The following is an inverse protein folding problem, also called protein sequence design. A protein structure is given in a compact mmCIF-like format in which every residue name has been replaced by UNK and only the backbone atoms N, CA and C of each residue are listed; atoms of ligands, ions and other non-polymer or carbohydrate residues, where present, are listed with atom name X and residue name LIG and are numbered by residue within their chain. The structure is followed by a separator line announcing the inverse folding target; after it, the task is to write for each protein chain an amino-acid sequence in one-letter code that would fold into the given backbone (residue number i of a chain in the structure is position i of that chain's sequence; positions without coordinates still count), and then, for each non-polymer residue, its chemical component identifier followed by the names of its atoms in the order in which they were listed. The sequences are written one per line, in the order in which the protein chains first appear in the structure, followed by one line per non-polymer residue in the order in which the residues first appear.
data_IF_289564120884
#
_entry.id   IF_289564120884
#
_cell.length_a   1.000
_cell.length_b   1.000
_cell.length_c   1.000
_cell.angle_alpha   90.00
_cell.angle_beta   90.00
_cell.angle_gamma   90.00
#
_symmetry.space_group_name_H-M   'P 1'
#
loop_
_entity.id
_entity.type
_entity.pdbx_description
1 polymer ?
#
# COMPACT_ATOMS: atom_id res chain seq x y z
N UNK A 1 9.66 4.63 11.69
CA UNK A 1 8.47 4.05 10.57
C UNK A 1 7.60 2.63 11.32
N UNK A 2 6.35 2.62 10.95
CA UNK A 2 5.92 1.32 11.11
C UNK A 2 5.26 0.75 10.20
N UNK A 3 5.68 -0.14 9.88
CA UNK A 3 4.89 -1.79 9.03
C UNK A 3 3.74 -2.44 9.67
N UNK A 4 2.53 -3.04 9.27
CA UNK A 4 1.76 -4.38 9.88
C UNK A 4 2.59 -5.36 10.02
N UNK A 5 2.01 -6.16 10.73
CA UNK A 5 2.64 -8.00 10.95
C UNK A 5 2.31 -8.30 10.21
N UNK A 6 2.32 -8.26 8.37
CA UNK A 6 1.40 -9.33 7.65
C UNK A 6 2.40 -9.75 6.89
N UNK A 7 2.29 -10.41 5.70
CA UNK A 7 3.18 -11.69 5.02
C UNK A 7 4.06 -10.26 4.00
N UNK A 8 2.83 -9.48 3.61
CA UNK A 8 3.48 -8.07 2.21
C UNK A 8 4.76 -7.44 2.69
N UNK A 9 4.70 -7.11 4.40
CA UNK A 9 5.70 -6.37 5.41
C UNK A 9 7.01 -6.86 5.41
N UNK A 10 6.81 -8.17 5.41
CA UNK A 10 7.86 -9.38 5.93
C UNK A 10 8.71 -9.36 4.66
N UNK A 11 8.31 -9.78 3.34
CA UNK A 11 8.82 -9.79 2.03
C UNK A 11 9.43 -8.40 1.68
N UNK A 12 8.74 -7.28 2.16
CA UNK A 12 9.17 -5.74 1.72
C UNK A 12 10.58 -5.44 2.51
N UNK A 13 10.46 -5.90 3.99
CA UNK A 13 11.75 -6.31 4.98
C UNK A 13 12.89 -6.32 4.42
N UNK A 14 12.68 -7.84 3.84
CA UNK A 14 13.56 -8.66 3.35
C UNK A 14 14.13 -7.98 2.07
N UNK A 15 13.49 -7.54 1.58
CA UNK A 15 14.20 -6.84 0.21
C UNK A 15 14.80 -5.36 0.95
N UNK A 16 15.26 -5.05 1.95
CA UNK A 16 15.89 -3.75 2.26
C UNK A 16 17.56 -4.09 1.95
N UNK A 17 18.49 -3.19 1.83
CA UNK A 17 18.16 -2.08 1.42
C UNK A 17 17.13 -2.04 -0.17
N UNK A 18 16.51 -0.91 -0.40
CA UNK A 18 15.86 -0.92 -1.78
C UNK A 18 16.00 -0.55 -2.57
N UNK A 19 16.37 -0.13 -4.22
CA UNK A 19 16.23 0.81 -4.96
C UNK A 19 15.54 0.96 -6.33
N UNK A 20 14.50 2.25 -6.26
CA UNK A 20 13.68 1.88 -7.14
C UNK A 20 13.53 3.63 -7.83
N UNK A 21 12.93 3.20 -8.38
CA UNK A 21 12.56 4.89 -9.39
C UNK A 21 11.31 5.25 -8.83
N UNK A 22 11.24 6.65 -7.98
CA UNK A 22 10.01 7.19 -7.88
C UNK A 22 9.28 8.20 -8.53
N UNK A 23 7.63 7.67 -8.52
CA UNK A 23 6.87 8.13 -9.06
C UNK A 23 5.42 9.32 -8.09
N UNK A 24 4.76 9.76 -9.09
CA UNK A 24 4.25 10.69 -7.94
C UNK A 24 2.68 10.39 -8.76
N UNK A 25 1.54 10.53 -8.19
CA UNK A 25 0.19 10.29 -8.39
C UNK A 25 -0.91 11.52 -6.98
N UNK A 26 -1.08 12.48 -7.94
CA UNK A 26 -1.50 13.52 -7.34
C UNK A 26 -0.86 14.03 -5.77
N UNK A 27 -0.80 13.37 -4.25
CA UNK A 27 -0.26 13.52 -3.32
C UNK A 27 0.54 12.25 -2.95
N UNK A 28 0.49 11.35 -3.93
CA UNK A 28 0.60 10.31 -3.36
C UNK A 28 2.05 9.68 -3.75
N UNK A 29 3.33 9.55 -3.31
CA UNK A 29 4.55 8.87 -3.97
C UNK A 29 4.61 7.59 -3.96
N UNK A 30 4.86 6.73 -4.88
CA UNK A 30 4.81 5.48 -5.25
C UNK A 30 6.08 5.00 -5.79
N UNK A 31 6.75 4.02 -5.48
CA UNK A 31 7.42 3.17 -6.47
C UNK A 31 7.53 2.06 -6.83
N UNK A 32 8.01 1.61 -8.11
CA UNK A 32 7.22 -0.15 -8.60
C UNK A 32 8.68 -0.95 -8.08
N UNK A 33 8.22 -1.96 -7.82
CA UNK A 33 9.21 -3.22 -7.37
C UNK A 33 9.03 -4.23 -7.87
N UNK A 34 9.96 -4.50 -9.02
CA UNK A 34 9.84 -5.68 -10.39
C UNK A 34 10.02 -7.02 -10.00
N UNK A 35 10.52 -7.31 -8.53
CA UNK A 35 10.94 -8.86 -8.03
C UNK A 35 9.94 -9.09 -7.14
N UNK A 36 8.93 -8.24 -7.01
CA UNK A 36 7.90 -8.67 -6.04
C UNK A 36 6.39 -9.12 -6.61
N UNK A 37 5.99 -10.79 -6.51
CA UNK A 37 4.66 -11.40 -6.58
C UNK A 37 4.20 -11.58 -5.36
N UNK A 38 3.22 -10.74 -4.76
CA UNK A 38 2.17 -11.04 -3.94
C UNK A 38 1.05 -11.31 -4.44
N UNK A 39 0.17 -12.62 -3.53
CA UNK A 39 -1.63 -12.23 -4.11
C UNK A 39 -1.70 -11.02 -3.09
N UNK A 40 -3.15 -10.79 -3.10
CA UNK A 40 -3.73 -9.56 -2.76
C UNK A 40 -4.25 -10.51 -1.22
N UNK A 41 -3.88 -9.93 -0.19
CA UNK A 41 -4.43 -10.28 1.10
C UNK A 41 -5.70 -9.94 1.60
N UNK A 42 -6.55 -10.72 1.89
CA UNK A 42 -7.72 -10.89 2.03
C UNK A 42 -8.16 -9.76 2.92
N UNK A 43 -7.47 -8.88 3.89
CA UNK A 43 -7.82 -7.74 4.62
C UNK A 43 -7.29 -6.47 4.12
N UNK A 44 -6.60 -6.73 3.03
CA UNK A 44 -6.42 -5.50 1.90
C UNK A 44 -7.58 -4.64 1.64
N UNK A 45 -7.49 -3.48 1.76
CA UNK A 45 -8.54 -2.36 1.40
C UNK A 45 -8.67 -1.67 -0.13
N UNK A 46 -9.43 -2.12 -0.70
CA UNK A 46 -9.44 -1.74 -2.28
C UNK A 46 -9.53 -0.29 -1.94
N UNK A 47 -9.09 0.60 -2.70
CA UNK A 47 -8.30 1.73 -2.75
C UNK A 47 -9.84 2.81 -3.16
N UNK A 48 -10.83 1.97 -4.16
CA UNK A 48 -12.22 2.27 -4.90
C UNK A 48 -13.00 2.16 -3.56
N UNK A 49 -13.09 1.53 -2.91
CA UNK A 49 -13.80 1.45 -1.16
C UNK A 49 -13.98 2.15 -0.67
N UNK A 50 -12.20 3.18 -0.52
CA UNK A 50 -11.71 3.70 0.44
C UNK A 50 -12.50 4.88 -0.14
N UNK A 51 -12.77 5.50 -1.44
CA UNK A 51 -13.61 6.52 -1.88
C UNK A 51 -14.65 6.59 -1.40
N UNK A 52 -15.47 4.94 -1.53
CA UNK A 52 -16.97 5.43 -0.91
C UNK A 52 -16.89 5.58 0.37
N UNK A 53 -15.83 5.28 1.49
CA UNK A 53 -15.85 5.67 2.82
C UNK A 53 -15.78 6.84 3.32
N UNK A 54 -15.28 7.98 2.18
CA UNK A 54 -14.49 9.39 2.78
C UNK A 54 -16.32 9.88 2.27
N UNK A 55 -17.01 9.68 1.52
CA UNK A 55 -18.29 9.99 0.86
C UNK A 55 -19.49 9.95 1.85
N UNK A 56 -18.95 8.75 2.60
CA UNK A 56 -20.35 8.89 3.93
C UNK A 56 -20.81 10.24 4.46
N UNK A 57 -21.43 11.06 4.79
CA UNK A 57 -21.95 12.13 5.89
C UNK A 57 -21.11 11.35 7.62
N UNK A 58 -20.53 11.89 7.63
CA UNK A 58 -19.96 11.29 9.73
C UNK A 58 -21.52 12.28 10.07
N UNK A 59 -22.76 11.52 10.38
CA UNK A 59 -23.68 12.23 11.40
C UNK A 59 -23.05 12.68 12.67
N UNK A 60 -22.57 13.71 12.84
CA UNK A 60 -22.63 13.75 14.32
C UNK A 60 -23.87 13.62 14.99
#
# INVERSE_FOLDING_TARGET
CKSRDNVTAEKITSLLPLKSNINVWGDEIYFPVESIKLKLEDNAKDPNQLLILKNIPQNT
#
